data_IF_064117509620
#
_entry.id   IF_064117509620
#
_cell.length_a   1.000
_cell.length_b   1.000
_cell.length_c   1.000
_cell.angle_alpha   90.00
_cell.angle_beta   90.00
_cell.angle_gamma   90.00
#
_symmetry.space_group_name_H-M   'P 1'
#
loop_
_entity.id
_entity.type
_entity.pdbx_description
1 polymer ?
#
# COMPACT_ATOMS: atom_id res chain seq x y z
N UNK A 1 -7.19 -6.30 -1.86
CA UNK A 1 -6.12 -6.48 -0.77
C UNK A 1 -5.05 -7.18 -2.35
N UNK A 2 -4.79 -7.86 -3.18
CA UNK A 2 -4.03 -7.41 -3.91
C UNK A 2 -3.84 -5.68 -4.44
N UNK A 3 -5.25 -5.12 -4.77
CA UNK A 3 -5.30 -3.75 -4.95
C UNK A 3 -4.83 -2.78 -3.83
N UNK A 4 -4.90 -3.82 -2.52
CA UNK A 4 -4.20 -2.36 -1.47
C UNK A 4 -2.71 -2.69 -1.37
N UNK A 5 -2.08 -3.82 -1.60
CA UNK A 5 -0.58 -4.02 -1.67
C UNK A 5 -0.26 -3.32 -3.32
N UNK A 6 -0.68 -3.47 -4.36
CA UNK A 6 -0.64 -2.83 -5.69
C UNK A 6 -1.40 -1.40 -5.48
N UNK A 7 -2.52 -1.52 -4.63
CA UNK A 7 -2.73 0.34 -4.42
C UNK A 7 -1.62 0.92 -3.83
N UNK A 8 -0.51 0.10 -2.95
CA UNK A 8 0.26 0.80 -2.48
C UNK A 8 1.45 1.12 -3.02
N UNK A 9 1.60 0.16 -4.55
CA UNK A 9 2.65 0.45 -5.35
C UNK A 9 2.20 1.42 -6.53
N UNK A 10 0.63 1.65 -7.16
CA UNK A 10 -0.26 2.59 -8.35
C UNK A 10 -0.47 3.89 -7.75
N UNK A 11 0.09 4.58 -6.81
CA UNK A 11 -0.38 5.62 -5.96
C UNK A 11 0.15 6.80 -7.15
N UNK A 12 -0.90 7.22 -7.46
CA UNK A 12 -1.21 8.22 -8.42
C UNK A 12 -2.35 9.32 -7.49
N UNK A 13 -2.06 10.21 -6.65
CA UNK A 13 -3.52 11.08 -6.26
C UNK A 13 -2.94 12.27 -6.28
N UNK A 14 -4.20 13.28 -6.33
CA UNK A 14 -4.43 14.26 -7.12
C UNK A 14 -4.38 15.14 -4.61
N UNK A 15 -3.35 14.82 -4.64
CA UNK A 15 -3.64 16.65 -3.28
C UNK A 15 -2.96 17.34 -4.16
N UNK A 16 -4.35 18.79 -3.50
CA UNK A 16 -4.24 19.94 -4.43
C UNK A 16 -3.97 20.97 -4.26
N UNK A 17 -2.78 20.36 -3.11
CA UNK A 17 -2.19 21.57 -1.59
C UNK A 17 -0.73 21.20 -2.05
N UNK A 18 -0.26 19.82 -2.08
CA UNK A 18 1.08 19.43 -2.19
C UNK A 18 1.02 18.14 -3.32
N UNK A 19 2.14 18.76 -4.56
CA UNK A 19 2.98 17.89 -5.05
C UNK A 19 4.21 17.07 -4.61
N UNK A 20 4.45 16.18 -5.35
CA UNK A 20 5.95 15.81 -5.13
C UNK A 20 6.43 14.81 -5.72
N UNK A 21 7.43 15.00 -6.47
CA UNK A 21 8.46 14.34 -7.15
C UNK A 21 8.56 12.91 -7.46
N UNK A 22 9.19 12.74 -5.86
CA UNK A 22 9.48 11.12 -5.69
C UNK A 22 8.87 10.54 -4.41
N UNK A 23 8.49 9.81 -4.16
CA UNK A 23 7.85 9.41 -2.66
C UNK A 23 9.01 7.67 -2.80
N UNK A 24 9.60 7.33 -1.60
CA UNK A 24 10.51 6.14 -0.86
C UNK A 24 9.50 5.60 0.02
N UNK A 25 8.65 4.51 0.11
CA UNK A 25 8.41 3.79 1.02
C UNK A 25 9.01 2.46 1.49
N UNK A 26 10.11 2.26 2.44
CA UNK A 26 10.86 1.61 3.44
C UNK A 26 10.05 0.65 4.31
N UNK A 27 10.03 -0.20 4.44
CA UNK A 27 9.79 -1.78 5.33
C UNK A 27 10.89 -2.51 6.05
N UNK A 28 11.30 -2.53 6.84
CA UNK A 28 12.47 -3.13 7.76
C UNK A 28 11.67 -4.01 8.76
N UNK A 29 12.75 -5.07 9.23
CA UNK A 29 12.07 -6.35 10.37
C UNK A 29 13.01 -6.44 11.20
N UNK A 30 13.28 -5.52 12.60
CA UNK A 30 14.07 -6.18 13.16
C UNK A 30 13.62 -7.20 14.38
N UNK A 31 14.37 -8.50 13.46
CA UNK A 31 14.29 -9.83 14.19
C UNK A 31 14.03 -9.66 15.56
N UNK A 32 15.12 -9.48 15.98
CA UNK A 32 15.72 -9.61 17.94
C UNK A 32 14.71 -8.50 18.20
N UNK A 33 14.00 -7.31 18.16
CA UNK A 33 12.95 -6.39 18.91
C UNK A 33 11.44 -6.88 18.62
N UNK A 34 11.65 -7.75 17.66
CA UNK A 34 9.88 -7.90 17.27
C UNK A 34 9.35 -6.54 16.66
N UNK A 35 9.91 -6.34 15.91
CA UNK A 35 9.55 -4.97 15.41
C UNK A 35 9.55 -4.80 13.43
N UNK A 36 8.78 -4.26 13.29
CA UNK A 36 9.00 -3.76 11.82
C UNK A 36 8.80 -1.69 11.93
N UNK A 37 9.99 -1.62 11.11
CA UNK A 37 9.78 -0.04 10.68
C UNK A 37 9.05 0.55 9.73
N UNK A 38 8.31 1.00 9.51
CA UNK A 38 7.67 1.92 8.33
C UNK A 38 8.20 3.22 8.03
N UNK A 39 9.29 3.48 6.79
CA UNK A 39 9.75 5.24 7.03
C UNK A 39 9.18 5.31 5.36
N UNK A 40 8.47 6.54 5.62
CA UNK A 40 7.97 7.12 4.18
C UNK A 40 8.57 8.28 3.94
N UNK A 41 8.84 8.65 2.68
CA UNK A 41 10.16 9.89 2.59
C UNK A 41 9.46 10.22 1.09
N UNK A 42 9.27 11.69 1.27
CA UNK A 42 8.67 12.17 0.01
C UNK A 42 9.54 13.31 0.10
N UNK A 43 10.23 13.24 -1.40
CA UNK A 43 11.16 14.16 -1.74
C UNK A 43 10.73 15.12 -2.98
N UNK A 44 11.60 16.66 -3.40
CA UNK A 44 10.49 17.53 -4.09
C UNK A 44 9.19 17.68 -3.81
N UNK A 45 8.71 17.93 -2.77
CA UNK A 45 7.63 18.12 -2.26
C UNK A 45 7.41 19.60 -3.29
N UNK A 46 6.33 20.06 -3.60
CA UNK A 46 5.98 21.64 -4.19
C UNK A 46 4.55 21.93 -3.34
N UNK A 47 4.59 23.49 -3.43
CA UNK A 47 3.22 23.77 -3.23
C UNK A 47 2.29 23.20 -4.60
N UNK A 48 1.28 23.17 -4.70
CA UNK A 48 0.22 22.89 -5.60
C UNK A 48 0.07 24.84 -5.92
N UNK A 49 -1.94 24.83 -6.53
CA UNK A 49 -2.15 25.84 -6.69
C UNK A 49 -2.58 26.75 -5.52
N UNK A 50 -2.37 26.30 -4.76
CA UNK A 50 -2.59 26.74 -3.10
C UNK A 50 -1.30 28.17 -2.68
N UNK A 51 -0.14 27.81 -3.31
CA UNK A 51 1.49 29.05 -3.29
C UNK A 51 2.01 27.84 -1.91
N UNK A 52 3.40 28.39 -1.72
CA UNK A 52 4.55 27.74 -0.69
C UNK A 52 3.50 27.91 0.53
N UNK A 53 3.61 29.09 1.07
CA UNK A 53 2.88 29.48 2.13
C UNK A 53 2.00 28.38 2.98
N UNK A 54 0.90 28.46 1.88
CA UNK A 54 0.04 27.91 2.23
C UNK A 54 0.01 26.08 2.71
N UNK A 55 0.68 25.95 1.60
CA UNK A 55 1.51 24.35 1.67
C UNK A 55 2.36 24.26 2.73
N UNK A 56 3.54 24.82 3.20
CA UNK A 56 4.15 24.62 4.35
C UNK A 56 3.32 24.71 5.96
N UNK A 57 2.30 25.85 5.96
CA UNK A 57 1.71 26.17 6.60
C UNK A 57 0.40 24.87 6.98
N UNK A 58 -0.19 24.45 5.98
CA UNK A 58 -0.68 22.86 5.83
C UNK A 58 -0.18 21.73 6.05
N UNK A 59 0.92 21.40 5.53
CA UNK A 59 2.18 20.30 5.96
C UNK A 59 1.94 20.52 7.57
N UNK A 60 2.72 21.39 8.15
CA UNK A 60 3.39 22.04 9.47
C UNK A 60 1.69 21.59 10.31
N UNK A 61 0.86 21.74 10.14
CA UNK A 61 -0.43 21.55 10.71
C UNK A 61 -0.81 20.53 10.80
N UNK A 62 -0.42 19.32 10.12
CA UNK A 62 -0.73 17.48 9.89
C UNK A 62 0.72 17.67 11.21
N UNK A 63 1.95 17.79 10.94
CA UNK A 63 2.90 17.43 11.58
C UNK A 63 3.08 17.51 12.57
N UNK A 64 2.18 18.94 13.38
CA UNK A 64 1.90 18.97 14.96
C UNK A 64 1.09 18.47 15.40
N UNK A 65 -0.23 17.82 14.52
CA UNK A 65 -1.05 17.25 15.24
C UNK A 65 -0.50 15.62 15.78
N UNK A 66 0.43 15.57 16.79
CA UNK A 66 0.73 13.99 16.69
C UNK A 66 -0.32 13.65 18.20
N UNK A 67 -0.52 12.19 17.83
CA UNK A 67 0.44 11.22 17.11
C UNK A 67 -0.18 10.78 15.30
N UNK A 68 0.03 11.16 14.93
CA UNK A 68 -0.26 10.76 13.41
C UNK A 68 0.66 10.36 12.13
N UNK A 69 0.32 9.58 11.50
CA UNK A 69 0.88 9.20 10.21
C UNK A 69 0.39 9.57 8.97
N UNK A 70 0.93 10.28 8.52
CA UNK A 70 0.26 11.12 7.28
C UNK A 70 0.70 10.45 5.73
N UNK A 71 -0.13 9.83 4.38
CA UNK A 71 0.19 9.51 3.62
C UNK A 71 0.13 10.32 2.29
N UNK A 72 0.60 11.36 2.07
CA UNK A 72 0.53 12.71 1.35
C UNK A 72 -0.28 12.29 0.15
N UNK A 73 0.21 11.36 -0.37
CA UNK A 73 -0.08 10.64 -1.69
C UNK A 73 -1.54 10.00 -1.43
N UNK A 74 -2.00 10.50 -0.33
CA UNK A 74 -3.73 10.41 -0.26
C UNK A 74 -3.90 11.25 0.87
N UNK A 75 -5.30 12.27 0.81
CA UNK A 75 -5.65 12.83 1.86
C UNK A 75 -5.78 11.82 3.37
N UNK A 76 -5.72 11.08 3.28
CA UNK A 76 -6.00 9.84 4.28
C UNK A 76 -4.79 10.49 5.52
N UNK A 77 -5.02 10.90 6.52
CA UNK A 77 -4.01 10.90 7.86
C UNK A 77 -4.79 9.80 8.94
N UNK A 78 -3.19 8.76 9.08
CA UNK A 78 -3.70 8.03 10.18
C UNK A 78 -3.86 8.30 11.26
N UNK A 79 -4.72 9.20 12.23
CA UNK A 79 -4.95 9.37 13.42
C UNK A 79 -4.92 7.69 14.39
N UNK A 80 -3.65 7.52 15.39
CA UNK A 80 -3.98 6.84 16.48
C UNK A 80 -4.75 6.73 17.18
N UNK A 81 -5.22 8.06 17.78
CA UNK A 81 -6.08 8.53 18.94
C UNK A 81 -7.87 7.66 18.67
N UNK A 82 -7.97 8.26 17.04
CA UNK A 82 -9.34 8.32 16.10
C UNK A 82 -9.48 6.79 15.92
N UNK A 83 -8.38 6.04 15.36
CA UNK A 83 -8.38 4.44 15.68
C UNK A 83 -8.82 4.07 17.03
N UNK A 84 -8.72 4.29 18.23
CA UNK A 84 -9.36 4.33 19.52
C UNK A 84 -8.82 2.34 19.55
N UNK A 85 -8.14 1.66 19.19
CA UNK A 85 -7.77 0.32 19.56
C UNK A 85 -6.66 0.53 20.55
N UNK A 86 -7.01 0.09 22.10
CA UNK A 86 -5.74 0.25 22.84
C UNK A 86 -4.62 -0.77 22.56
N UNK A 87 -4.48 -1.87 21.76
CA UNK A 87 -3.06 -2.23 21.31
C UNK A 87 -2.58 -1.54 20.66
N UNK A 88 -3.42 -0.94 19.20
CA UNK A 88 -2.44 -0.03 18.31
C UNK A 88 -1.59 1.03 19.27
N UNK A 89 -2.71 1.59 20.27
CA UNK A 89 -1.90 2.22 20.96
C UNK A 89 -0.80 2.05 22.06
N UNK A 90 -0.59 1.11 22.21
CA UNK A 90 -0.02 0.48 22.87
C UNK A 90 1.78 0.07 22.11
N UNK A 91 1.51 -0.34 20.70
CA UNK A 91 2.21 -1.28 20.16
C UNK A 91 3.00 -0.30 18.72
N UNK A 92 2.44 0.86 18.51
CA UNK A 92 2.63 1.73 17.27
C UNK A 92 3.16 2.85 17.99
N UNK A 93 4.31 3.08 17.57
CA UNK A 93 5.14 4.35 18.10
C UNK A 93 5.18 4.93 16.66
N UNK A 94 5.00 6.51 16.73
CA UNK A 94 5.09 6.98 15.27
C UNK A 94 6.48 8.25 15.98
N UNK A 95 6.95 8.24 14.93
CA UNK A 95 8.46 9.44 15.44
C UNK A 95 7.64 10.67 14.51
N UNK A 96 7.78 11.88 15.09
CA UNK A 96 7.57 13.57 15.14
C UNK A 96 8.00 13.51 13.43
N UNK A 97 6.92 13.61 12.06
CA UNK A 97 7.54 13.83 10.49
C UNK A 97 8.58 14.94 10.76
N UNK A 98 9.81 14.86 9.92
CA UNK A 98 10.49 15.75 10.00
C UNK A 98 10.60 16.40 8.47
N UNK A 99 9.78 17.82 8.50
CA UNK A 99 9.60 18.59 7.22
C UNK A 99 10.74 19.66 7.23
N UNK A 100 11.31 19.31 6.40
CA UNK A 100 12.80 20.74 5.97
C UNK A 100 12.46 21.47 3.94
N UNK A 101 12.72 22.11 4.54
CA UNK A 101 12.60 23.40 2.93
C UNK A 101 13.79 23.28 2.85
N UNK A 102 14.10 22.91 1.37
CA UNK A 102 15.25 22.31 0.52
C UNK A 102 15.74 23.94 -0.28
N UNK A 103 16.22 23.92 -1.26
CA UNK A 103 16.48 24.94 -1.94
C UNK A 103 14.97 25.69 -2.89
N UNK A 104 15.34 26.59 -3.01
CA UNK A 104 13.46 27.21 -4.32
C UNK A 104 12.07 26.68 -3.63
N UNK A 105 11.49 26.62 -4.00
CA UNK A 105 9.78 26.11 -3.69
C UNK A 105 9.78 24.47 -2.93
N UNK A 106 11.11 23.94 -3.04
CA UNK A 106 11.14 22.63 -2.79
C UNK A 106 10.92 22.36 -1.13
N UNK A 107 10.13 20.99 -0.92
CA UNK A 107 10.00 20.58 0.29
C UNK A 107 10.59 18.85 0.84
N UNK A 108 11.33 18.31 1.64
CA UNK A 108 11.42 17.02 1.94
C UNK A 108 10.25 16.93 3.27
N UNK A 109 9.34 15.66 3.38
CA UNK A 109 8.33 15.60 4.47
C UNK A 109 9.55 13.73 4.73
N UNK A 110 9.81 13.50 6.05
CA UNK A 110 9.94 11.92 6.71
C UNK A 110 9.38 11.89 7.50
N UNK A 111 8.52 10.40 7.34
CA UNK A 111 7.82 10.41 8.24
C UNK A 111 8.41 8.57 8.74
N UNK A 112 8.42 8.27 10.09
CA UNK A 112 8.44 7.10 10.97
C UNK A 112 7.37 6.23 11.60
N UNK A 113 7.18 5.34 11.50
CA UNK A 113 6.18 4.09 12.31
C UNK A 113 7.01 2.98 12.79
N UNK A 114 7.19 2.82 13.88
CA UNK A 114 7.56 1.26 14.07
C UNK A 114 6.36 0.61 14.97
N UNK A 115 5.77 -0.64 14.58
CA UNK A 115 5.34 -1.50 15.55
C UNK A 115 6.13 -2.18 15.98
N UNK A 116 5.77 -2.53 17.57
CA UNK A 116 6.16 -3.34 18.16
C UNK A 116 5.20 -4.39 17.92
N UNK A 117 5.85 -5.51 18.51
CA UNK A 117 5.32 -6.50 18.28
C UNK A 117 4.73 -7.57 17.64
N UNK A 118 5.68 -7.02 16.31
CA UNK A 118 5.76 -7.61 14.79
C UNK A 118 4.79 -8.51 14.42
N UNK A 119 4.84 -9.74 15.33
CA UNK A 119 4.23 -11.18 15.15
C UNK A 119 3.07 -10.95 15.73
N UNK A 120 2.64 -10.44 16.82
CA UNK A 120 1.45 -10.20 17.36
C UNK A 120 0.24 -9.12 16.07
N UNK A 121 1.23 -8.19 15.62
CA UNK A 121 0.70 -7.39 14.51
C UNK A 121 0.25 -8.15 13.44
N UNK A 122 1.65 -8.79 13.24
CA UNK A 122 0.66 -9.78 11.64
C UNK A 122 -0.35 -10.79 12.35
N UNK A 123 -0.63 -10.96 13.46
CA UNK A 123 -1.59 -12.76 14.01
C UNK A 123 -3.02 -11.57 14.27
N UNK A 124 -3.13 -10.50 14.38
CA UNK A 124 -3.81 -9.64 14.62
C UNK A 124 -4.46 -9.21 13.22
N UNK A 125 -3.80 -9.02 12.65
CA UNK A 125 -4.21 -8.73 11.25
C UNK A 125 -4.94 -10.16 10.26
N UNK A 126 -4.34 -10.79 10.64
CA UNK A 126 -4.67 -12.36 9.83
C UNK A 126 -6.30 -12.64 10.51
N UNK A 127 -6.28 -12.37 11.97
CA UNK A 127 -7.96 -12.37 12.45
C UNK A 127 -8.16 -11.19 11.84
N UNK A 128 -8.24 -10.23 11.98
CA UNK A 128 -9.38 -9.28 11.02
C UNK A 128 -9.88 -9.64 9.54
N UNK A 129 -8.41 -9.91 8.57
CA UNK A 129 -8.44 -10.29 7.21
C UNK A 129 -9.86 -11.68 7.57
N UNK A 130 -9.00 -12.27 7.97
CA UNK A 130 -10.14 -13.87 8.06
C UNK A 130 -11.85 -13.54 8.83
N UNK A 131 -11.89 -12.50 10.02
CA UNK A 131 -13.13 -12.74 10.33
C UNK A 131 -13.88 -11.23 8.89
N UNK A 132 -13.43 -10.59 8.23
CA UNK A 132 -13.82 -10.14 6.99
C UNK A 132 -14.78 -11.02 6.23
N UNK A 133 -13.20 -11.82 5.53
CA UNK A 133 -13.62 -12.79 4.55
C UNK A 133 -14.74 -13.64 5.22
N UNK A 134 -14.81 -14.23 6.13
CA UNK A 134 -15.74 -14.80 6.82
C UNK A 134 -17.35 -14.10 6.32
N UNK A 135 -16.85 -12.89 7.30
CA UNK A 135 -18.70 -11.89 7.09
C UNK A 135 -18.99 -11.41 5.25
N UNK A 136 -17.80 -11.48 4.71
CA UNK A 136 -18.40 -11.30 3.22
C UNK A 136 -19.19 -12.04 2.63
N UNK A 137 -18.34 -13.78 2.77
CA UNK A 137 -18.68 -15.21 1.76
C UNK A 137 -19.54 -15.77 2.84
N UNK A 138 -19.58 -15.35 4.10
CA UNK A 138 -20.72 -16.40 4.93
C UNK A 138 -22.07 -15.34 4.43
N UNK A 139 -22.32 -14.62 4.15
CA UNK A 139 -23.37 -14.04 3.88
C UNK A 139 -24.45 -14.53 2.63
N UNK A 140 -23.21 -14.79 1.28
CA UNK A 140 -23.29 -15.27 0.72
C UNK A 140 -23.75 -16.30 -0.38
N UNK A 141 -24.15 -16.28 -0.71
CA UNK A 141 -24.59 -17.69 -1.91
C UNK A 141 -23.72 -17.70 -2.79
N UNK A 142 -22.66 -18.69 -3.30
CA UNK A 142 -21.65 -18.46 -3.73
C UNK A 142 -21.61 -18.65 -5.52
N UNK A 143 -22.55 -19.16 -5.47
CA UNK A 143 -23.28 -19.55 -6.98
C UNK A 143 -23.81 -17.72 -7.50
N UNK A 144 -24.82 -17.22 -6.97
CA UNK A 144 -25.05 -16.02 -6.52
C UNK A 144 -24.42 -14.61 -6.28
N UNK A 145 -23.30 -14.79 -6.07
CA UNK A 145 -21.84 -13.43 -5.90
C UNK A 145 -21.33 -13.86 -6.92
N UNK A 146 -21.19 -15.01 -8.02
CA UNK A 146 -20.11 -14.84 -8.71
C UNK A 146 -21.19 -13.90 -10.30
N UNK A 147 -22.76 -13.91 -9.87
CA UNK A 147 -23.34 -13.57 -10.82
C UNK A 147 -23.09 -11.52 -10.66
N UNK A 148 -23.19 -11.16 -8.90
CA UNK A 148 -22.93 -9.72 -8.61
C UNK A 148 -21.90 -9.55 -8.73
N UNK A 149 -20.98 -9.95 -8.18
CA UNK A 149 -19.42 -9.83 -7.86
C UNK A 149 -18.98 -9.09 -9.22
N UNK A 150 -19.76 -9.39 -10.25
CA UNK A 150 -19.53 -9.31 -11.78
C UNK A 150 -18.89 -8.05 -11.80
N UNK A 151 -19.09 -6.72 -10.84
CA UNK A 151 -18.45 -5.76 -10.60
C UNK A 151 -17.89 -5.16 -9.54
N UNK A 152 -17.05 -5.66 -8.53
CA UNK A 152 -15.98 -5.73 -7.88
C UNK A 152 -14.95 -6.71 -7.32
N UNK A 153 -14.84 -8.16 -7.74
CA UNK A 153 -14.53 -9.55 -7.92
C UNK A 153 -14.63 -10.11 -9.11
N UNK A 154 -14.75 -9.38 -10.26
CA UNK A 154 -14.83 -10.21 -11.55
C UNK A 154 -13.80 -11.05 -11.99
N UNK A 155 -12.24 -10.65 -11.50
CA UNK A 155 -11.44 -11.92 -11.68
C UNK A 155 -10.99 -13.16 -11.09
N UNK A 156 -11.63 -13.36 -10.08
CA UNK A 156 -12.09 -14.48 -8.97
C UNK A 156 -13.31 -15.27 -9.79
N UNK A 157 -12.61 -16.73 -9.97
CA UNK A 157 -13.46 -17.66 -10.05
C UNK A 157 -14.43 -18.22 -8.70
N UNK A 158 -15.40 -18.90 -8.82
CA UNK A 158 -15.86 -19.43 -7.92
C UNK A 158 -15.20 -20.22 -6.80
N UNK A 159 -14.10 -20.99 -7.58
CA UNK A 159 -12.90 -22.02 -6.93
C UNK A 159 -12.22 -21.19 -6.18
N UNK A 160 -11.97 -20.08 -6.29
CA UNK A 160 -11.08 -19.14 -5.59
C UNK A 160 -11.52 -18.57 -4.48
N UNK A 161 -13.60 -18.32 -4.59
CA UNK A 161 -13.89 -17.67 -3.73
C UNK A 161 -14.13 -18.54 -2.48
N UNK A 162 -14.21 -20.20 -2.77
CA UNK A 162 -14.44 -21.50 -1.41
C UNK A 162 -12.73 -21.48 -1.29
N UNK A 163 -11.45 -21.14 -2.35
CA UNK A 163 -10.71 -21.44 -0.99
C UNK A 163 -10.31 -20.19 0.13
N UNK A 164 -10.35 -18.88 -0.68
CA UNK A 164 -10.95 -17.65 0.09
C UNK A 164 -10.97 -18.16 1.68
N UNK A 165 -12.80 -18.61 1.45
CA UNK A 165 -13.64 -18.68 2.68
C UNK A 165 -13.32 -19.81 3.20
N UNK A 166 -12.57 -20.56 3.17
CA UNK A 166 -12.19 -22.37 3.69
C UNK A 166 -10.83 -21.58 4.25
N UNK A 167 -9.67 -20.85 3.62
CA UNK A 167 -8.85 -20.54 4.83
C UNK A 167 -9.40 -19.56 5.83
N UNK A 168 -10.06 -18.57 5.30
CA UNK A 168 -11.00 -17.34 6.38
C UNK A 168 -11.46 -17.86 7.94
N UNK A 169 -12.26 -19.49 7.10
CA UNK A 169 -12.77 -20.25 8.52
C UNK A 169 -11.68 -21.09 8.97
N UNK A 170 -10.50 -21.70 8.14
CA UNK A 170 -9.68 -22.49 8.97
C UNK A 170 -8.94 -21.69 10.26
N UNK A 171 -8.36 -20.66 9.39
CA UNK A 171 -7.42 -19.53 10.51
C UNK A 171 -6.05 -19.58 9.85
N UNK A 172 -5.80 -19.90 8.73
CA UNK A 172 -4.40 -19.88 7.90
C UNK A 172 -4.02 -18.46 7.96
N UNK A 173 -2.34 -18.46 8.11
CA UNK A 173 -2.04 -16.78 7.83
C UNK A 173 -2.40 -16.03 6.46
N UNK A 174 -3.10 -14.96 6.01
CA UNK A 174 -3.03 -14.36 4.72
C UNK A 174 -1.45 -13.51 4.75
N UNK A 175 -1.00 -13.29 5.79
CA UNK A 175 0.56 -12.23 5.87
C UNK A 175 1.48 -13.56 6.66
N UNK A 176 2.54 -13.73 6.23
CA UNK A 176 3.18 -14.13 7.55
C UNK A 176 4.75 -13.54 7.60
N UNK A 177 5.40 -12.88 8.62
CA UNK A 177 6.88 -12.40 8.87
C UNK A 177 7.79 -13.58 8.84
N UNK A 178 8.79 -13.82 8.18
CA UNK A 178 10.30 -14.30 7.78
C UNK A 178 10.85 -13.74 8.43
N UNK A 179 11.79 -14.17 8.69
CA UNK A 179 13.18 -13.61 9.30
C UNK A 179 13.72 -12.69 8.24
N UNK A 180 13.56 -12.81 7.24
CA UNK A 180 14.42 -11.69 5.92
C UNK A 180 13.49 -11.45 4.89
N UNK A 181 12.05 -12.13 5.15
CA UNK A 181 11.53 -11.95 4.00
C UNK A 181 9.28 -11.42 4.79
N UNK A 182 8.90 -10.46 3.98
CA UNK A 182 7.50 -10.33 4.22
C UNK A 182 6.55 -11.30 3.71
N UNK A 183 5.78 -12.04 3.71
CA UNK A 183 5.09 -13.26 2.58
C UNK A 183 3.62 -12.72 2.64
N UNK A 184 3.03 -12.95 1.52
CA UNK A 184 1.69 -12.67 1.38
C UNK A 184 1.32 -13.76 0.54
N UNK A 185 -0.11 -14.24 1.09
CA UNK A 185 -0.79 -15.90 0.70
C UNK A 185 -1.90 -15.56 0.23
N UNK A 186 -1.85 -15.80 -0.92
CA UNK A 186 -3.38 -15.75 -1.33
C UNK A 186 -3.44 -17.14 -2.21
N UNK A 187 -4.87 -17.90 -1.60
CA UNK A 187 -5.44 -18.85 -2.04
C UNK A 187 -6.21 -18.89 -3.64
N UNK A 188 -6.02 -19.37 -4.24
CA UNK A 188 -6.48 -19.09 -5.56
C UNK A 188 -6.59 -20.37 -7.05
N UNK A 189 -7.64 -20.29 -7.30
CA UNK A 189 -7.28 -21.50 -8.01
C UNK A 189 -5.86 -21.18 -9.13
N UNK A 190 -5.88 -22.41 -10.21
CA UNK A 190 -4.94 -22.53 -11.31
C UNK A 190 -5.35 -21.14 -12.25
N UNK A 191 -6.52 -21.03 -12.90
CA UNK A 191 -7.07 -20.52 -14.16
C UNK A 191 -6.81 -19.01 -13.23
N UNK A 192 -7.16 -18.72 -12.23
CA UNK A 192 -7.08 -17.27 -11.36
C UNK A 192 -5.40 -16.72 -11.63
N UNK A 193 -4.43 -17.70 -11.58
CA UNK A 193 -3.21 -17.42 -11.28
C UNK A 193 -2.84 -17.33 -12.47
N UNK A 194 -2.90 -18.24 -13.47
CA UNK A 194 -2.71 -17.86 -14.94
C UNK A 194 -3.18 -16.79 -15.27
N UNK A 195 -4.43 -16.47 -15.00
CA UNK A 195 -4.66 -14.88 -15.64
C UNK A 195 -4.04 -13.64 -15.12
N UNK A 196 -3.44 -13.77 -13.64
CA UNK A 196 -2.74 -13.02 -12.92
C UNK A 196 -1.75 -12.90 -13.70
N UNK A 197 -0.92 -14.25 -13.89
CA UNK A 197 0.42 -14.12 -14.55
C UNK A 197 0.42 -13.73 -16.23
N UNK A 198 -0.30 -13.74 -17.17
CA UNK A 198 -0.95 -13.25 -18.18
C UNK A 198 -1.71 -12.00 -17.97
N UNK A 199 -1.82 -11.29 -16.95
CA UNK A 199 -2.01 -9.76 -16.89
C UNK A 199 -0.82 -9.50 -16.44
N UNK A 200 0.21 -10.12 -15.59
CA UNK A 200 1.40 -9.31 -15.55
C UNK A 200 2.18 -9.19 -16.32
N UNK A 201 2.52 -10.06 -17.29
CA UNK A 201 3.66 -10.84 -18.39
C UNK A 201 2.94 -9.29 -19.59
N UNK A 202 1.43 -9.22 -19.83
CA UNK A 202 1.28 -8.45 -21.17
C UNK A 202 -0.26 -7.40 -20.61
N UNK A 203 0.09 -6.31 -20.01
CA UNK A 203 -1.01 -5.76 -19.68
C UNK A 203 -1.94 -4.76 -20.64
N UNK A 204 -1.72 -5.29 -21.63
CA UNK A 204 -2.53 -4.95 -22.96
C UNK A 204 -3.50 -3.42 -22.61
N UNK A 205 -4.45 -3.35 -21.60
CA UNK A 205 -5.08 -2.02 -21.12
C UNK A 205 -5.04 -1.53 -20.34
N UNK A 206 -3.80 -1.78 -19.80
CA UNK A 206 -2.88 -0.41 -18.68
C UNK A 206 -2.65 0.48 -19.58
N UNK A 207 -2.60 1.53 -19.16
CA UNK A 207 -1.82 2.44 -19.39
C UNK A 207 -0.25 2.75 -19.30
N UNK A 208 0.75 3.50 -19.67
CA UNK A 208 2.00 2.85 -20.12
C UNK A 208 2.85 3.19 -18.61
N UNK A 209 2.33 4.77 -17.99
CA UNK A 209 2.57 4.78 -16.64
C UNK A 209 2.16 3.88 -15.96
N UNK A 210 1.44 3.16 -15.52
CA UNK A 210 0.83 2.05 -14.69
C UNK A 210 1.70 1.11 -15.13
N UNK A 211 1.93 0.78 -16.60
CA UNK A 211 2.71 -0.68 -16.72
C UNK A 211 3.87 -0.72 -16.09
N UNK A 212 5.13 0.72 -16.16
CA UNK A 212 5.96 0.73 -15.51
C UNK A 212 6.08 0.58 -14.05
N UNK A 213 5.01 1.04 -13.04
CA UNK A 213 4.86 0.90 -11.87
C UNK A 213 4.16 -0.83 -11.40
N UNK A 214 3.79 -1.07 -12.53
CA UNK A 214 3.32 -2.63 -12.27
C UNK A 214 4.72 -3.41 -12.52
N UNK A 215 5.79 -3.11 -13.74
CA UNK A 215 7.07 -3.47 -13.67
C UNK A 215 7.98 -3.35 -12.37
N UNK A 216 8.22 -1.85 -12.22
CA UNK A 216 8.69 -1.89 -10.72
C UNK A 216 8.45 -2.29 -9.68
N UNK A 217 7.29 -2.47 -9.44
CA UNK A 217 6.37 -3.55 -8.12
C UNK A 217 6.93 -5.00 -8.29
N UNK A 218 6.89 -5.75 -9.40
CA UNK A 218 7.40 -6.76 -9.94
C UNK A 218 8.64 -7.30 -9.64
N UNK A 219 9.33 -6.03 -9.72
CA UNK A 219 10.92 -6.00 -9.57
C UNK A 219 11.18 -6.34 -8.28
N UNK A 220 10.29 -5.80 -6.94
CA UNK A 220 10.49 -5.91 -5.54
C UNK A 220 10.14 -7.08 -5.33
N UNK A 221 9.36 -8.02 -5.80
CA UNK A 221 9.29 -9.35 -5.53
C UNK A 221 10.82 -10.42 -5.45
N UNK A 222 10.90 -10.46 -4.04
CA UNK A 222 11.92 -11.62 -4.01
C UNK A 222 11.66 -12.58 -4.51
N UNK A 223 10.20 -13.28 -4.39
CA UNK A 223 10.08 -14.48 -5.01
C UNK A 223 8.34 -14.41 -5.51
N UNK A 224 7.61 -15.65 -6.54
CA UNK A 224 6.51 -15.83 -6.72
C UNK A 224 6.38 -17.30 -6.94
N UNK A 225 5.88 -17.62 -5.68
CA UNK A 225 5.48 -18.81 -6.14
C UNK A 225 4.40 -19.56 -6.02
N UNK A 226 3.66 -20.30 -6.94
CA UNK A 226 2.34 -21.01 -6.30
C UNK A 226 2.36 -22.37 -6.20
N UNK A 227 2.06 -23.07 -5.09
CA UNK A 227 1.79 -24.49 -4.48
C UNK A 227 0.57 -24.79 -3.78
N UNK A 228 0.40 -26.00 -4.03
CA UNK A 228 -1.17 -26.28 -3.11
C UNK A 228 -2.38 -24.91 -3.24
N UNK A 229 -2.99 -24.86 -4.27
CA UNK A 229 -3.94 -23.86 -4.22
C UNK A 229 -3.63 -22.21 -3.84
N UNK A 230 -1.93 -22.20 -3.46
CA UNK A 230 -1.83 -21.15 -2.88
C UNK A 230 -0.40 -20.27 -3.60
N UNK A 231 -1.01 -18.37 -3.74
CA UNK A 231 -0.13 -17.93 -4.29
C UNK A 231 0.44 -17.00 -3.42
N UNK A 232 2.00 -17.03 -3.56
CA UNK A 232 2.90 -16.45 -2.54
C UNK A 232 3.73 -15.52 -2.95
N UNK A 233 3.32 -14.32 -2.28
CA UNK A 233 4.49 -13.37 -2.80
C UNK A 233 5.28 -12.98 -1.56
N UNK A 234 6.73 -13.03 -1.83
CA UNK A 234 8.06 -12.90 -0.85
C UNK A 234 8.59 -11.50 -1.18
N UNK A 235 8.66 -10.84 -0.73
CA UNK A 235 9.24 -9.37 0.02
C UNK A 235 10.63 -9.37 0.60
N UNK A 236 11.78 -9.51 0.22
CA UNK A 236 13.01 -9.47 1.15
C UNK A 236 13.02 -8.36 1.70
N UNK A 237 13.81 -8.04 3.14
CA UNK A 237 14.12 -7.37 3.91
C UNK A 237 15.83 -7.31 3.62
N UNK A 238 16.41 -8.18 2.83
CA UNK A 238 17.70 -8.20 2.81
C UNK A 238 18.78 -7.72 1.69
N UNK A 239 17.89 -6.66 0.61
CA UNK A 239 18.74 -6.23 0.49
C UNK A 239 19.70 -4.91 0.76
N UNK A 240 19.94 -4.70 2.59
CA UNK A 240 20.12 -3.91 2.80
C UNK A 240 19.83 -2.72 3.44
N UNK A 241 18.42 -2.77 3.12
CA UNK A 241 17.62 -1.21 2.70
C UNK A 241 15.95 -1.45 2.86
N UNK A 242 15.64 -2.42 3.33
CA UNK A 242 14.02 -2.62 2.83
C UNK A 242 13.49 -3.20 1.97
N UNK A 243 11.87 -3.58 2.53
CA UNK A 243 11.62 -3.41 1.34
C UNK A 243 11.10 -1.62 0.61
N UNK A 244 11.49 -1.04 -0.67
CA UNK A 244 11.78 -0.40 -1.11
C UNK A 244 10.67 0.07 -2.48
N UNK A 245 9.53 0.73 -2.25
CA UNK A 245 8.45 1.30 -3.29
C UNK A 245 9.36 2.69 -3.52
N UNK A 246 9.54 2.83 -4.77
CA UNK A 246 9.68 4.42 -5.49
C UNK A 246 8.95 4.50 -6.74
N UNK A 247 8.12 5.84 -6.17
CA UNK A 247 7.31 6.13 -7.27
C UNK A 247 7.69 6.77 -9.13
N UNK A 248 7.72 6.63 -9.69
CA UNK A 248 8.24 7.20 -10.69
C UNK A 248 8.37 8.84 -10.71
N UNK A 249 9.74 9.31 -10.86
CA UNK A 249 9.79 10.85 -11.05
C UNK A 249 8.71 11.75 -12.13
N UNK A 250 8.35 12.38 -11.27
CA UNK A 250 7.15 13.12 -11.97
C UNK A 250 7.87 14.38 -12.26
N UNK A 251 8.11 14.67 -14.02
CA UNK A 251 8.60 15.61 -14.28
C UNK A 251 7.90 16.84 -13.94
N UNK A 252 7.94 18.06 -13.65
CA UNK A 252 7.32 19.20 -13.49
C UNK A 252 7.46 20.72 -14.69
N UNK A 253 8.30 19.42 -15.54
CA UNK A 253 8.96 20.39 -16.69
C UNK A 253 7.47 20.41 -18.08
N UNK A 254 6.50 19.29 -17.76
CA UNK A 254 5.37 19.27 -18.44
C UNK A 254 4.78 21.43 -18.67
N UNK A 255 5.39 22.12 -19.22
CA UNK A 255 5.10 23.80 -19.43
C UNK A 255 3.55 23.98 -19.78
N UNK A 256 2.70 23.57 -18.96
CA UNK A 256 1.50 24.18 -18.73
C UNK A 256 1.06 23.81 -17.40
N UNK A 257 1.03 24.18 -16.28
CA UNK A 257 -0.08 24.43 -14.72
C UNK A 257 -1.20 23.89 -15.14
N UNK A 258 -1.94 24.33 -16.09
CA UNK A 258 -3.52 24.11 -16.30
C UNK A 258 -3.30 22.73 -17.00
N UNK A 259 -2.34 21.74 -17.72
CA UNK A 259 -2.92 20.67 -18.39
C UNK A 259 -2.53 19.45 -17.34
N UNK A 260 -1.97 19.64 -15.97
CA UNK A 260 -2.18 18.86 -15.02
C UNK A 260 -3.19 18.90 -14.42
N UNK A 261 -3.94 19.95 -14.24
CA UNK A 261 -5.20 20.34 -13.72
C UNK A 261 -6.56 19.57 -14.60
N UNK A 262 -6.11 19.77 -15.88
CA UNK A 262 -6.81 19.00 -16.95
C UNK A 262 -7.24 17.65 -16.79
N UNK A 263 -5.65 17.12 -16.77
CA UNK A 263 -5.56 15.45 -16.88
C UNK A 263 -5.68 14.66 -15.51
N UNK A 264 -6.00 15.41 -14.53
CA UNK A 264 -6.84 15.21 -13.35
C UNK A 264 -7.92 15.30 -12.82
N UNK A 265 -8.25 16.31 -13.37
CA UNK A 265 -10.18 16.81 -13.35
C UNK A 265 -11.07 16.03 -13.81
N UNK A 266 -10.81 14.89 -14.63
CA UNK A 266 -11.87 14.06 -15.38
C UNK A 266 -12.58 15.49 -16.51
N UNK A 267 -12.11 16.19 -16.81
CA UNK A 267 -12.88 17.29 -17.77
C UNK A 267 -11.54 17.15 -19.31
#
# INVERSE_FOLDING_TARGET
>A
MIQLLLGLTLFTSACTKVEFQQQELRLTHDVEADALDLNLSYRGLFAGNSGLDVACAWLQGMVDKQPRFIMVAWPFEFDLETIGDPWVLEHVDVERADLTVEDGPRMHLEQRLRLQSAQEGVARANAALSAEWVKYLGEADLELEVEEARTNFSWMDVRTLELIHARARQGGPWISLGKDALHVHFPCSQAVFHGALMHIADPTEMEEENRVLLKQAIGLLSGLSYKDEVLEFSFSFTQGRGLRFLTPEFSPDKEDPGALAREFSGK
#
